data_IF_122014414745
#
_entry.id   IF_122014414745
#
_cell.length_a   1.000
_cell.length_b   1.000
_cell.length_c   1.000
_cell.angle_alpha   90.00
_cell.angle_beta   90.00
_cell.angle_gamma   90.00
#
_symmetry.space_group_name_H-M   'P 1'
#
loop_
_entity.id
_entity.type
_entity.pdbx_description
1 polymer ?
#
# COMPACT_ATOMS: atom_id res chain seq x y z
N UNK A 1 15.04 54.64 -22.19
CA UNK A 1 15.65 53.14 -21.91
C UNK A 1 14.65 52.08 -21.65
N UNK A 2 13.45 51.61 -22.64
CA UNK A 2 12.40 50.71 -22.56
C UNK A 2 12.34 50.07 -21.53
N UNK A 3 11.60 49.97 -20.42
CA UNK A 3 11.51 48.61 -19.41
C UNK A 3 11.30 47.11 -20.03
N UNK A 4 11.43 47.12 -21.04
CA UNK A 4 11.06 46.13 -22.02
C UNK A 4 12.15 45.68 -22.40
N UNK A 5 13.27 46.55 -22.84
CA UNK A 5 14.18 45.97 -23.29
C UNK A 5 15.22 45.50 -22.53
N UNK A 6 14.96 46.34 -20.83
CA UNK A 6 15.90 45.69 -20.09
C UNK A 6 15.42 44.22 -19.74
N UNK A 7 14.10 44.03 -19.55
CA UNK A 7 13.73 42.90 -19.23
C UNK A 7 14.00 41.25 -20.52
N UNK A 8 14.21 41.74 -21.54
CA UNK A 8 14.15 41.16 -23.14
C UNK A 8 15.43 41.00 -22.74
N UNK A 9 16.73 42.11 -22.24
CA UNK A 9 17.97 41.53 -22.55
C UNK A 9 18.44 40.92 -21.08
N UNK A 10 17.76 41.22 -20.01
CA UNK A 10 18.09 40.21 -18.71
C UNK A 10 17.71 38.66 -18.81
N UNK A 11 16.53 38.35 -19.69
CA UNK A 11 16.11 37.12 -20.55
C UNK A 11 16.96 36.55 -21.26
N UNK A 12 17.49 37.02 -22.13
CA UNK A 12 18.46 36.73 -22.71
C UNK A 12 19.94 35.79 -22.08
N UNK A 13 20.27 37.13 -21.43
CA UNK A 13 21.66 36.70 -20.35
C UNK A 13 21.04 35.46 -19.74
N UNK A 14 19.84 35.41 -19.34
CA UNK A 14 19.82 34.73 -17.81
C UNK A 14 19.48 32.84 -18.83
N UNK A 15 19.02 32.90 -19.63
CA UNK A 15 19.02 32.04 -20.90
C UNK A 15 19.92 31.65 -21.01
N UNK A 16 21.06 32.35 -21.69
CA UNK A 16 22.68 31.86 -21.87
C UNK A 16 23.32 31.04 -20.62
N UNK A 17 22.83 31.37 -19.16
CA UNK A 17 23.74 31.02 -17.66
C UNK A 17 22.89 29.52 -17.50
N UNK A 18 21.86 28.68 -18.16
CA UNK A 18 21.10 28.00 -17.60
C UNK A 18 21.75 26.75 -18.64
N UNK A 19 22.31 25.42 -17.67
CA UNK A 19 22.76 24.01 -18.71
C UNK A 19 21.65 23.90 -19.30
N UNK A 20 22.27 23.69 -20.62
CA UNK A 20 20.75 23.24 -21.96
C UNK A 20 21.21 21.56 -21.99
N UNK A 21 20.41 21.25 -21.19
CA UNK A 21 19.93 19.31 -21.36
C UNK A 21 19.53 18.95 -22.70
N UNK A 22 20.12 17.95 -23.50
CA UNK A 22 19.25 17.23 -24.48
C UNK A 22 18.34 16.45 -23.84
N UNK A 23 17.23 16.27 -24.94
CA UNK A 23 15.93 15.38 -24.42
C UNK A 23 16.65 13.95 -24.01
N UNK A 24 17.48 13.39 -24.48
CA UNK A 24 18.06 12.19 -23.60
C UNK A 24 18.24 12.02 -22.45
N UNK A 25 19.60 13.13 -21.98
CA UNK A 25 19.61 13.42 -20.55
C UNK A 25 18.76 14.19 -19.69
N UNK A 26 17.21 14.79 -20.07
CA UNK A 26 16.13 14.82 -19.24
C UNK A 26 15.51 14.00 -19.08
N UNK A 27 15.53 12.64 -19.98
CA UNK A 27 14.90 11.40 -19.84
C UNK A 27 15.77 10.36 -19.06
N UNK A 28 16.97 10.66 -18.92
CA UNK A 28 18.02 9.77 -18.20
C UNK A 28 17.85 10.54 -16.72
N UNK A 29 17.60 11.80 -16.25
CA UNK A 29 17.36 12.04 -15.07
C UNK A 29 16.43 11.93 -14.60
N UNK A 30 14.83 11.71 -15.44
CA UNK A 30 13.53 11.36 -14.85
C UNK A 30 13.91 9.83 -14.79
N UNK A 31 14.21 8.90 -15.19
CA UNK A 31 14.72 7.98 -15.16
C UNK A 31 15.32 7.16 -14.18
N UNK A 32 16.24 8.21 -13.36
CA UNK A 32 17.20 7.61 -12.38
C UNK A 32 16.28 8.57 -11.04
N UNK A 33 15.70 9.52 -11.25
CA UNK A 33 14.62 9.48 -9.98
C UNK A 33 13.34 9.11 -9.66
N UNK A 34 13.03 8.59 -11.13
CA UNK A 34 11.59 7.12 -10.78
C UNK A 34 12.11 5.84 -10.23
N UNK A 35 13.43 5.72 -10.76
CA UNK A 35 14.01 3.81 -10.45
C UNK A 35 14.41 4.39 -8.59
N UNK A 36 14.81 5.82 -7.99
CA UNK A 36 14.77 5.95 -6.53
C UNK A 36 13.42 6.06 -6.13
N UNK A 37 12.67 6.13 -6.69
CA UNK A 37 11.42 5.91 -5.80
C UNK A 37 10.76 4.93 -5.81
N UNK A 38 11.05 4.28 -7.05
CA UNK A 38 10.79 2.37 -6.88
C UNK A 38 11.49 1.71 -5.87
N UNK A 39 12.71 1.91 -5.70
CA UNK A 39 13.51 1.23 -4.70
C UNK A 39 13.33 1.81 -3.44
N UNK A 40 12.83 3.12 -2.76
CA UNK A 40 11.73 3.32 -1.61
C UNK A 40 11.06 2.29 -1.62
N UNK A 41 10.15 2.65 -2.79
CA UNK A 41 8.69 1.87 -2.75
C UNK A 41 8.64 0.19 -1.66
N UNK A 42 10.14 -0.15 -2.35
CA UNK A 42 10.09 -1.73 -2.01
C UNK A 42 10.70 -1.53 -0.40
N UNK A 43 11.90 -0.62 -0.46
CA UNK A 43 12.25 -0.95 1.06
C UNK A 43 11.25 -0.86 1.97
N UNK A 44 10.08 0.38 1.75
CA UNK A 44 9.07 0.62 2.73
C UNK A 44 7.95 -1.25 2.83
N UNK A 45 7.98 -1.55 1.65
CA UNK A 45 6.77 -2.58 1.63
C UNK A 45 8.08 -3.88 2.53
N UNK A 46 9.43 -4.31 2.01
CA UNK A 46 10.12 -4.60 3.22
C UNK A 46 10.13 -4.65 4.62
N UNK A 47 10.26 -3.13 4.39
CA UNK A 47 10.09 -2.79 6.57
C UNK A 47 9.21 -3.12 6.97
N UNK A 48 7.73 -3.16 6.21
CA UNK A 48 6.50 -3.33 6.79
C UNK A 48 6.64 -4.75 6.98
N UNK A 49 6.90 -5.73 5.72
CA UNK A 49 6.48 -7.10 5.92
C UNK A 49 7.58 -7.49 7.55
N UNK A 50 8.75 -7.11 7.90
CA UNK A 50 9.64 -6.96 8.79
C UNK A 50 9.12 -6.69 10.26
N UNK A 51 8.65 -5.19 9.93
CA UNK A 51 8.07 -4.97 11.27
C UNK A 51 6.88 -5.82 11.27
N UNK A 52 5.78 -6.46 10.71
CA UNK A 52 4.56 -7.38 11.44
C UNK A 52 5.16 -8.68 11.65
N UNK A 53 6.26 -9.05 10.64
CA UNK A 53 6.72 -10.44 11.21
C UNK A 53 6.92 -10.01 12.96
N UNK A 54 8.24 -9.35 13.00
CA UNK A 54 8.58 -9.33 14.26
C UNK A 54 7.71 -8.97 15.08
N UNK A 55 6.62 -7.33 14.83
CA UNK A 55 5.35 -7.52 16.10
C UNK A 55 4.69 -9.05 16.15
N UNK A 56 4.74 -10.05 15.49
CA UNK A 56 3.94 -11.47 15.39
C UNK A 56 4.39 -11.63 16.64
N UNK A 57 5.83 -12.04 16.47
CA UNK A 57 6.92 -12.98 17.34
C UNK A 57 7.07 -11.86 18.56
N UNK A 58 6.93 -10.94 19.38
CA UNK A 58 6.82 -9.82 19.99
C UNK A 58 5.53 -9.70 20.82
N UNK A 59 4.44 -10.09 20.10
CA UNK A 59 3.10 -10.12 20.99
C UNK A 59 2.82 -11.75 20.73
N UNK A 60 3.57 -12.85 20.38
CA UNK A 60 3.12 -14.02 21.28
C UNK A 60 2.87 -14.26 22.01
N UNK A 61 2.07 -14.84 22.77
CA UNK A 61 1.14 -15.39 23.37
C UNK A 61 0.27 -16.87 23.09
N UNK A 62 1.02 -17.61 23.75
CA UNK A 62 0.07 -19.07 23.60
C UNK A 62 -0.48 -19.32 24.16
N UNK A 63 -1.43 -18.85 25.03
CA UNK A 63 -2.54 -18.87 25.42
C UNK A 63 -3.65 -18.11 24.22
N UNK A 64 -3.63 -16.90 24.49
CA UNK A 64 -4.26 -16.63 23.51
C UNK A 64 -4.34 -16.85 22.24
N UNK A 65 -2.88 -17.46 21.06
CA UNK A 65 -2.97 -18.04 20.16
C UNK A 65 -3.52 -19.32 20.04
N UNK A 66 -3.95 -20.05 21.51
CA UNK A 66 -4.57 -21.26 21.08
C UNK A 66 -6.14 -21.25 21.05
N UNK A 67 -6.25 -20.22 22.08
CA UNK A 67 -7.68 -20.01 21.74
C UNK A 67 -8.17 -19.25 20.53
N UNK A 68 -7.68 -18.71 19.71
CA UNK A 68 -7.98 -18.03 18.58
C UNK A 68 -7.67 -19.03 17.82
N UNK A 69 -6.83 -20.00 17.37
CA UNK A 69 -6.81 -21.21 16.90
C UNK A 69 -7.93 -22.76 16.84
N UNK A 70 -8.38 -22.54 18.92
CA UNK A 70 -9.68 -23.45 18.52
C UNK A 70 -11.07 -22.76 18.03
N UNK A 71 -10.82 -21.64 18.32
CA UNK A 71 -12.07 -20.84 17.37
C UNK A 71 -11.91 -20.77 16.11
N UNK A 72 -11.27 -20.46 15.40
CA UNK A 72 -11.15 -20.59 13.70
C UNK A 72 -10.81 -21.82 13.56
N UNK A 73 -10.44 -22.77 14.34
CA UNK A 73 -10.06 -23.82 13.52
C UNK A 73 -8.71 -23.54 12.88
N UNK A 74 -7.93 -24.95 12.34
CA UNK A 74 -6.58 -24.98 12.23
C UNK A 74 -6.65 -24.45 10.81
N UNK A 75 -7.57 -24.72 10.02
CA UNK A 75 -7.26 -24.57 8.69
C UNK A 75 -7.87 -23.01 8.26
N UNK A 76 -9.00 -22.36 8.63
CA UNK A 76 -8.67 -20.88 8.75
C UNK A 76 -7.12 -20.30 9.46
N UNK A 77 -7.06 -20.64 10.58
CA UNK A 77 -6.14 -20.07 11.39
C UNK A 77 -4.77 -19.98 10.64
N UNK A 78 -4.26 -20.89 10.25
CA UNK A 78 -2.68 -21.57 9.28
C UNK A 78 -3.36 -20.93 7.52
N UNK A 79 -4.50 -21.56 7.38
CA UNK A 79 -4.75 -21.03 6.13
C UNK A 79 -4.50 -19.53 5.77
N UNK A 80 -5.63 -18.62 6.70
CA UNK A 80 -5.30 -17.14 6.20
C UNK A 80 -3.71 -16.64 6.54
N UNK A 81 -3.04 -17.04 7.59
CA UNK A 81 -1.97 -16.25 7.32
C UNK A 81 -0.81 -16.97 6.47
N UNK A 82 -0.76 -18.07 5.75
CA UNK A 82 0.32 -18.59 4.88
C UNK A 82 -0.63 -17.94 3.47
N UNK A 83 -1.69 -17.59 2.94
CA UNK A 83 -2.58 -16.90 2.01
C UNK A 83 -2.25 -15.61 1.90
N UNK A 84 -1.92 -14.60 3.40
CA UNK A 84 -1.23 -13.29 3.23
C UNK A 84 0.08 -13.10 3.45
N UNK A 85 1.02 -14.19 3.73
CA UNK A 85 2.07 -13.99 3.27
C UNK A 85 2.53 -14.60 1.91
N UNK A 86 2.44 -14.90 1.80
CA UNK A 86 2.24 -15.45 0.02
C UNK A 86 2.46 -14.47 -0.98
N UNK A 87 0.70 -13.90 -0.58
CA UNK A 87 0.44 -12.68 -1.18
C UNK A 87 1.39 -11.27 -1.08
N UNK A 88 1.50 -11.38 0.21
CA UNK A 88 2.71 -10.09 0.55
C UNK A 88 4.15 -10.56 -0.31
N UNK A 89 4.81 -11.84 -0.09
CA UNK A 89 5.58 -11.91 -1.12
C UNK A 89 5.53 -11.80 -2.56
N UNK A 90 4.50 -12.17 -3.26
CA UNK A 90 4.43 -11.83 -4.68
C UNK A 90 4.56 -10.16 -4.76
N UNK A 91 3.92 -9.61 -3.90
CA UNK A 91 3.86 -7.98 -4.00
C UNK A 91 5.45 -7.50 -4.00
N UNK A 92 6.36 -8.11 -3.18
CA UNK A 92 7.73 -7.80 -2.49
C UNK A 92 7.93 -8.02 -4.07
N UNK A 93 7.89 -9.06 -4.79
CA UNK A 93 8.92 -9.52 -5.59
C UNK A 93 8.21 -8.92 -7.19
N UNK A 94 6.67 -7.97 -7.45
CA UNK A 94 6.92 -7.22 -7.80
C UNK A 94 7.27 -6.52 -8.11
N UNK A 95 7.76 -5.50 -6.85
CA UNK A 95 8.37 -4.16 -6.49
C UNK A 95 9.81 -4.35 -6.67
N UNK A 96 10.20 -5.27 -6.57
CA UNK A 96 11.58 -5.79 -6.96
C UNK A 96 11.86 -5.69 -8.68
N UNK A 97 10.82 -6.81 -9.43
CA UNK A 97 10.91 -6.51 -10.70
C UNK A 97 10.69 -4.74 -11.26
N UNK A 98 9.69 -4.37 -11.31
CA UNK A 98 9.61 -3.01 -11.23
C UNK A 98 10.52 -2.14 -10.95
N UNK A 99 11.53 -2.03 -10.11
CA UNK A 99 12.89 -1.64 -9.73
C UNK A 99 13.65 -1.62 -10.64
N UNK A 100 14.06 -3.35 -11.40
CA UNK A 100 14.72 -3.83 -12.17
C UNK A 100 14.31 -2.98 -13.27
N UNK A 101 12.89 -3.02 -13.85
CA UNK A 101 12.73 -2.99 -15.00
C UNK A 101 13.30 -0.99 -15.76
N UNK A 102 13.18 0.12 -14.07
CA UNK A 102 13.15 1.11 -14.62
C UNK A 102 14.70 1.36 -15.12
N UNK A 103 15.25 1.64 -16.01
CA UNK A 103 16.78 2.09 -16.35
C UNK A 103 16.56 3.62 -17.20
N UNK A 104 17.43 3.61 -17.44
CA UNK A 104 17.96 5.13 -18.10
C UNK A 104 18.26 5.22 -19.63
N UNK A 105 18.42 4.18 -19.80
CA UNK A 105 18.33 4.01 -21.12
C UNK A 105 17.24 3.28 -21.67
N UNK A 106 16.33 3.67 -21.67
CA UNK A 106 15.17 2.68 -22.03
C UNK A 106 14.26 4.05 -22.91
N UNK A 107 13.41 3.42 -23.93
CA UNK A 107 12.85 4.18 -25.03
C UNK A 107 11.78 5.42 -24.03
N UNK A 108 11.30 6.52 -23.76
CA UNK A 108 10.59 7.26 -23.10
C UNK A 108 9.44 6.49 -22.79
N UNK A 109 9.15 6.15 -23.94
CA UNK A 109 7.70 5.20 -23.78
C UNK A 109 7.27 4.01 -23.16
N UNK A 110 8.62 3.27 -22.70
CA UNK A 110 8.93 1.90 -22.24
C UNK A 110 8.83 2.71 -20.79
N UNK A 111 9.49 3.76 -20.41
CA UNK A 111 10.24 3.85 -19.01
C UNK A 111 8.31 4.42 -18.89
N UNK A 112 7.70 5.18 -19.27
CA UNK A 112 6.49 5.74 -18.97
C UNK A 112 5.60 4.55 -18.29
N UNK A 113 5.61 3.31 -19.19
CA UNK A 113 4.79 2.62 -19.04
C UNK A 113 5.20 1.68 -17.77
N UNK A 114 6.67 1.74 -17.66
CA UNK A 114 7.07 1.01 -16.32
C UNK A 114 6.63 1.55 -14.93
N UNK A 115 6.52 3.26 -15.34
CA UNK A 115 6.36 4.28 -14.28
C UNK A 115 4.32 3.83 -13.54
N UNK A 116 3.78 3.89 -14.63
CA UNK A 116 2.41 3.51 -14.49
C UNK A 116 2.11 1.94 -14.22
N UNK A 117 3.03 1.26 -14.05
CA UNK A 117 2.64 -0.42 -14.15
C UNK A 117 2.79 -0.32 -12.69
N UNK A 118 4.34 0.25 -12.29
CA UNK A 118 4.58 0.33 -10.82
C UNK A 118 3.38 1.20 -9.89
N UNK A 119 2.83 2.53 -9.86
CA UNK A 119 2.18 2.94 -9.63
C UNK A 119 0.57 1.93 -9.50
N UNK A 120 0.42 1.36 -10.59
CA UNK A 120 -0.88 0.95 -10.19
C UNK A 120 -0.59 -0.71 -9.41
N UNK A 121 0.60 -1.52 -9.43
CA UNK A 121 1.21 -2.38 -8.32
C UNK A 121 0.71 -1.57 -6.94
N UNK A 122 1.57 -0.48 -6.37
CA UNK A 122 1.67 -0.10 -5.01
C UNK A 122 -0.28 0.07 -5.14
N UNK A 123 -0.77 0.87 -5.53
CA UNK A 123 -2.57 0.73 -5.55
C UNK A 123 -3.01 -0.18 -5.12
N UNK A 124 -2.72 -1.25 -5.97
CA UNK A 124 -3.22 -2.86 -5.37
C UNK A 124 -3.31 -3.73 -4.15
N UNK A 125 -1.64 -3.19 -4.01
CA UNK A 125 -1.16 -3.74 -2.81
C UNK A 125 -1.72 -3.00 -1.50
N UNK A 126 -2.11 -1.44 -1.16
CA UNK A 126 -3.14 -0.75 -0.60
C UNK A 126 -4.31 -1.68 -0.58
N UNK A 127 -5.30 -1.33 -1.51
CA UNK A 127 -6.32 -1.95 -1.44
C UNK A 127 -6.50 -3.51 -1.21
N UNK A 128 -5.56 -4.68 -1.66
CA UNK A 128 -5.38 -5.87 -1.25
C UNK A 128 -5.33 -5.66 0.90
N UNK A 129 -4.48 -4.96 1.06
CA UNK A 129 -4.05 -5.02 2.43
C UNK A 129 -5.07 -4.73 3.11
N UNK A 130 -5.85 -3.58 2.92
CA UNK A 130 -7.13 -3.19 3.27
C UNK A 130 -8.31 -4.06 3.16
N UNK A 131 -8.39 -4.51 2.25
CA UNK A 131 -9.61 -5.46 2.14
C UNK A 131 -9.33 -7.11 3.05
N UNK A 132 -7.86 -7.20 3.01
CA UNK A 132 -7.50 -8.50 3.76
C UNK A 132 -8.10 -7.91 5.20
N UNK A 133 -7.67 -6.95 5.54
CA UNK A 133 -8.05 -6.82 7.21
C UNK A 133 -9.68 -6.48 7.60
N UNK A 134 -10.28 -6.20 6.37
CA UNK A 134 -12.01 -6.02 6.47
C UNK A 134 -12.53 -7.15 6.61
N UNK A 135 -12.16 -8.23 5.61
CA UNK A 135 -12.72 -9.35 5.69
C UNK A 135 -12.28 -10.63 6.63
N UNK A 136 -11.01 -10.41 6.55
CA UNK A 136 -10.39 -11.31 7.94
C UNK A 136 -11.36 -10.92 9.51
N UNK A 137 -11.18 -9.57 9.45
CA UNK A 137 -11.92 -9.38 10.84
C UNK A 137 -13.42 -9.88 10.09
N UNK A 138 -13.99 -9.76 9.58
CA UNK A 138 -15.84 -9.87 9.85
C UNK A 138 -16.06 -11.36 9.64
N UNK A 139 -14.98 -12.57 8.94
CA UNK A 139 -14.75 -14.00 9.07
C UNK A 139 -14.38 -14.31 10.23
N UNK A 140 -13.16 -13.72 11.20
CA UNK A 140 -13.02 -14.18 12.40
C UNK A 140 -14.33 -13.73 14.11
N UNK A 141 -14.91 -12.68 13.36
CA UNK A 141 -15.51 -12.34 14.33
C UNK A 141 -17.09 -13.24 13.99
N UNK A 142 -17.35 -13.92 12.90
CA UNK A 142 -18.19 -15.00 12.54
C UNK A 142 -18.24 -16.10 13.37
N UNK A 143 -16.37 -16.17 13.45
CA UNK A 143 -15.92 -17.79 13.80
C UNK A 143 -16.20 -17.70 15.30
N UNK A 144 -16.04 -16.67 16.11
CA UNK A 144 -15.95 -15.99 17.14
C UNK A 144 -17.36 -16.23 17.67
N UNK A 145 -18.39 -15.83 16.98
CA UNK A 145 -19.93 -16.13 17.47
C UNK A 145 -20.12 -17.70 17.49
N UNK A 146 -19.79 -18.34 16.58
CA UNK A 146 -19.89 -19.99 16.71
C UNK A 146 -19.29 -20.37 17.42
N UNK A 147 -18.13 -20.27 17.58
CA UNK A 147 -17.19 -21.50 18.31
C UNK A 147 -16.44 -21.35 19.18
N UNK A 148 -16.73 -19.52 20.43
CA UNK A 148 -16.79 -19.13 21.24
C UNK A 148 -17.40 -20.06 22.20
N UNK A 149 -16.72 -20.52 23.61
CA UNK A 149 -17.78 -21.13 24.72
C UNK A 149 -18.05 -19.73 25.56
N UNK A 150 -17.32 -19.04 25.45
CA UNK A 150 -17.98 -17.57 26.12
C UNK A 150 -19.37 -17.20 25.94
N UNK A 151 -19.20 -16.94 24.54
CA UNK A 151 -20.15 -15.85 23.52
C UNK A 151 -21.42 -17.14 23.60
N UNK A 152 -21.08 -18.41 23.17
CA UNK A 152 -22.07 -19.44 23.35
C UNK A 152 -22.93 -19.40 24.82
N UNK A 153 -22.19 -19.61 26.05
CA UNK A 153 -22.70 -19.16 26.97
C UNK A 153 -23.60 -18.43 27.03
N UNK A 154 -23.52 -16.80 26.87
CA UNK A 154 -23.51 -16.17 27.12
C UNK A 154 -24.91 -15.64 26.06
N UNK A 155 -25.11 -15.98 25.12
CA UNK A 155 -26.53 -16.10 24.14
C UNK A 155 -27.20 -17.46 24.29
N UNK A 156 -26.89 -18.53 24.76
CA UNK A 156 -27.85 -19.58 25.72
C UNK A 156 -28.83 -18.85 26.33
N UNK A 157 -28.56 -17.75 27.58
CA UNK A 157 -29.11 -17.42 28.43
C UNK A 157 -29.95 -15.93 27.90
N UNK A 158 -30.30 -15.79 26.62
CA UNK A 158 -30.55 -14.71 26.34
C UNK A 158 -31.96 -14.98 25.10
N UNK A 159 -33.16 -14.81 25.02
CA UNK A 159 -33.97 -14.66 24.11
C UNK A 159 -34.26 -14.46 22.51
N UNK A 160 -34.41 -15.67 22.19
CA UNK A 160 -34.16 -15.57 20.65
C UNK A 160 -33.74 -14.45 19.75
N UNK A 161 -34.97 -13.91 19.89
CA UNK A 161 -35.40 -12.46 19.45
C UNK A 161 -34.13 -11.63 19.84
N UNK A 162 -33.80 -11.36 21.00
CA UNK A 162 -32.76 -10.48 21.59
C UNK A 162 -31.44 -11.27 21.26
N UNK A 163 -30.92 -12.31 20.72
CA UNK A 163 -29.93 -13.16 20.17
C UNK A 163 -29.33 -12.55 18.80
N UNK A 164 -30.35 -12.70 17.92
CA UNK A 164 -30.12 -11.81 16.50
C UNK A 164 -30.20 -10.51 16.89
N UNK A 165 -29.97 -9.76 17.49
CA UNK A 165 -30.24 -8.28 18.10
C UNK A 165 -28.44 -7.99 18.00
N UNK A 166 -28.24 -9.23 19.18
CA UNK A 166 -26.68 -9.03 19.72
C UNK A 166 -26.14 -9.49 18.70
N UNK A 167 -25.83 -10.66 18.11
CA UNK A 167 -25.20 -11.35 16.85
C UNK A 167 -25.11 -10.11 15.95
N UNK A 168 -26.32 -9.22 15.18
CA UNK A 168 -25.89 -7.67 15.08
C UNK A 168 -24.72 -6.95 15.22
N UNK A 169 -25.47 -7.10 16.35
CA UNK A 169 -24.72 -5.65 17.22
C UNK A 169 -22.60 -6.02 17.47
N UNK A 170 -22.81 -7.18 17.67
CA UNK A 170 -21.16 -7.68 17.93
C UNK A 170 -20.38 -7.67 16.22
N UNK A 171 -21.32 -7.53 15.39
CA UNK A 171 -20.65 -7.85 14.10
C UNK A 171 -20.81 -6.41 13.40
N UNK A 172 -21.38 -5.88 13.76
CA UNK A 172 -21.29 -4.48 13.67
C UNK A 172 -20.18 -3.61 13.92
N UNK A 173 -20.26 -3.95 15.79
CA UNK A 173 -19.23 -3.14 16.23
C UNK A 173 -17.62 -4.04 15.52
N UNK A 174 -17.61 -4.98 15.26
CA UNK A 174 -16.56 -5.76 14.64
C UNK A 174 -16.08 -4.95 13.27
N UNK A 175 -17.31 -4.80 12.58
CA UNK A 175 -17.30 -4.02 11.40
C UNK A 175 -16.89 -2.68 11.83
N UNK A 176 -16.84 -1.70 12.63
CA UNK A 176 -16.40 -0.34 12.69
C UNK A 176 -15.01 -0.56 13.14
N UNK A 177 -15.38 -1.04 13.86
CA UNK A 177 -13.67 -1.30 14.57
C UNK A 177 -12.53 -1.00 13.63
N UNK A 178 -12.84 -2.51 12.48
CA UNK A 178 -12.25 -2.66 10.89
C UNK A 178 -12.34 -1.84 10.20
N UNK A 179 -13.31 -0.50 10.27
CA UNK A 179 -13.39 0.64 9.69
C UNK A 179 -12.41 1.91 9.88
N UNK A 180 -12.19 1.82 11.36
CA UNK A 180 -11.77 2.60 11.79
C UNK A 180 -9.97 2.37 11.23
N UNK A 181 -9.58 0.99 12.26
CA UNK A 181 -8.13 0.16 11.72
C UNK A 181 -7.51 0.66 10.31
N UNK A 182 -8.63 0.24 9.39
CA UNK A 182 -8.31 0.50 7.79
C UNK A 182 -8.50 1.94 7.35
N UNK A 183 -9.07 3.12 7.90
CA UNK A 183 -9.13 4.67 7.94
C UNK A 183 -7.80 4.61 8.22
N UNK A 184 -6.94 4.63 9.66
CA UNK A 184 -5.94 5.04 10.16
C UNK A 184 -4.49 3.91 9.14
N UNK A 185 -4.71 3.18 8.48
CA UNK A 185 -3.83 2.48 7.95
C UNK A 185 -3.80 3.32 6.17
N UNK A 186 -5.26 3.77 6.07
CA UNK A 186 -5.06 4.23 4.84
C UNK A 186 -4.79 5.60 4.70
N UNK A 187 -4.85 6.32 5.95
CA UNK A 187 -4.13 8.09 6.49
C UNK A 187 -2.43 7.07 6.10
N UNK A 188 -2.17 6.73 6.93
CA UNK A 188 -0.60 6.19 6.81
C UNK A 188 -0.07 5.81 5.39
N UNK A 189 -0.55 4.92 4.54
CA UNK A 189 -0.97 4.62 3.54
C UNK A 189 -0.63 5.88 2.33
N UNK A 190 -1.56 6.86 2.82
CA UNK A 190 -1.63 8.10 1.92
C UNK A 190 -0.29 8.59 2.27
N UNK A 191 -0.17 8.95 3.56
CA UNK A 191 1.11 9.98 3.85
C UNK A 191 2.23 9.46 3.08
N UNK A 192 2.87 8.07 3.36
CA UNK A 192 3.87 7.33 3.14
C UNK A 192 4.18 7.34 1.65
N UNK A 193 3.25 6.47 0.97
CA UNK A 193 3.14 6.07 -0.58
C UNK A 193 2.46 7.23 -1.36
N UNK A 194 1.64 8.41 -0.89
CA UNK A 194 0.88 9.16 -1.43
C UNK A 194 2.06 10.38 -1.84
N UNK A 195 2.85 10.44 -0.97
CA UNK A 195 4.10 11.70 -1.46
C UNK A 195 5.00 11.36 -2.72
N UNK A 196 5.16 9.61 -2.45
CA UNK A 196 6.21 8.84 -3.41
C UNK A 196 5.12 8.44 -4.95
N UNK A 197 4.05 8.50 -4.88
CA UNK A 197 3.08 7.93 -5.89
C UNK A 197 2.78 9.66 -7.28
N UNK A 198 2.89 10.62 -6.29
CA UNK A 198 2.98 12.05 -6.45
C UNK A 198 3.88 12.32 -7.61
N UNK A 199 5.34 12.20 -6.50
CA UNK A 199 6.60 12.79 -7.55
C UNK A 199 6.11 11.13 -8.95
N UNK A 200 6.47 10.27 -8.82
CA UNK A 200 6.19 9.32 -9.84
C UNK A 200 5.04 9.82 -10.87
N UNK A 201 3.90 10.31 -10.59
CA UNK A 201 3.05 11.10 -10.91
C UNK A 201 3.75 11.87 -12.00
N UNK A 202 4.44 12.85 -10.94
CA UNK A 202 5.09 14.66 -11.56
C UNK A 202 5.94 14.27 -12.97
N UNK A 203 7.04 12.61 -12.94
CA UNK A 203 7.84 12.41 -13.55
C UNK A 203 7.63 12.04 -14.40
N UNK A 204 6.37 11.55 -14.47
CA UNK A 204 5.20 10.71 -15.77
C UNK A 204 4.74 11.60 -17.18
N UNK A 205 4.37 12.89 -16.25
CA UNK A 205 3.72 13.77 -16.77
C UNK A 205 4.65 14.97 -17.58
N UNK A 206 6.05 15.11 -17.16
CA UNK A 206 7.21 15.36 -17.66
C UNK A 206 7.80 15.01 -18.67
N UNK A 207 7.65 13.13 -19.04
CA UNK A 207 8.17 12.73 -19.98
C UNK A 207 7.05 12.78 -21.08
N UNK A 208 5.81 12.71 -20.83
CA UNK A 208 4.62 13.21 -21.69
C UNK A 208 4.89 14.19 -22.41
N UNK A 209 5.01 15.29 -21.57
CA UNK A 209 5.65 16.64 -22.55
C UNK A 209 6.59 16.87 -23.70
N UNK A 210 7.67 15.49 -23.26
CA UNK A 210 8.93 15.57 -24.34
C UNK A 210 8.78 14.19 -25.27
N UNK A 211 7.26 13.75 -25.29
CA UNK A 211 7.16 12.83 -26.83
C UNK A 211 6.55 13.40 -27.23
N UNK A 212 6.16 14.42 -26.80
CA UNK A 212 5.34 15.51 -28.06
C UNK A 212 6.08 16.34 -28.72
#
# INVERSE_FOLDING_TARGET
MDRLEQLKKQWITSGSTYPKYSAGELTGFIAKRSSSIVKWLFYIALTEFSLFGLLSVLTYDTENQEHAQKIAGDFFYYGSYVLHYVVLIIFICFFYKNHRNIRAEQPTRSLMKNILKTRRTMQWYIWYNLGYIMVFTVAFSVLVLLNDPVITEMTQKIDTKNMITFNLAFIGIAMLLAAVLCGVFYLIYSLIYGILLRKLNTNYQELKKMDV
#
